data_IF_968340231541
#
_entry.id   IF_968340231541
#
_cell.length_a   1.000
_cell.length_b   1.000
_cell.length_c   1.000
_cell.angle_alpha   90.00
_cell.angle_beta   90.00
_cell.angle_gamma   90.00
#
_symmetry.space_group_name_H-M   'P 1'
#
loop_
_entity.id
_entity.type
_entity.pdbx_description
1 polymer ?
#
# COMPACT_ATOMS: atom_id res chain seq x y z
N UNK A 1 -21.64 42.67 57.22
CA UNK A 1 -20.15 41.74 57.28
C UNK A 1 -19.38 42.41 56.15
N UNK A 2 -18.18 43.00 56.72
CA UNK A 2 -17.40 43.24 55.82
C UNK A 2 -16.67 41.90 55.09
N UNK A 3 -16.64 42.09 53.43
CA UNK A 3 -16.79 41.51 52.71
C UNK A 3 -14.55 41.23 52.84
N UNK A 4 -13.83 40.80 52.74
CA UNK A 4 -12.33 40.66 53.30
C UNK A 4 -11.88 40.89 51.77
N UNK A 5 -10.97 41.94 51.32
CA UNK A 5 -10.39 42.20 49.66
C UNK A 5 -9.17 41.50 50.52
N UNK A 6 -8.70 40.50 49.50
CA UNK A 6 -7.56 39.72 49.18
C UNK A 6 -7.01 40.51 49.15
N UNK A 7 -5.79 40.35 49.45
CA UNK A 7 -4.75 41.15 49.42
C UNK A 7 -4.15 41.73 47.54
N UNK A 8 -3.88 42.71 47.38
CA UNK A 8 -3.01 42.59 45.98
C UNK A 8 -2.56 41.58 45.15
N UNK A 9 -1.45 41.73 45.96
CA UNK A 9 0.01 40.54 46.02
C UNK A 9 -0.46 39.20 45.82
N UNK A 10 -1.62 38.44 46.27
CA UNK A 10 -2.09 37.41 46.32
C UNK A 10 -2.89 37.31 44.94
N UNK A 11 -3.51 38.36 44.64
CA UNK A 11 -4.16 38.24 43.15
C UNK A 11 -3.36 37.98 41.90
N UNK A 12 -1.89 39.21 41.91
CA UNK A 12 -0.84 38.84 41.12
C UNK A 12 -0.20 37.82 41.19
N UNK A 13 -0.36 37.03 42.19
CA UNK A 13 0.66 35.53 42.10
C UNK A 13 -0.26 34.26 41.66
N UNK A 14 -1.91 34.43 41.98
CA UNK A 14 -2.88 33.48 41.15
C UNK A 14 -2.47 33.63 40.01
N UNK A 15 -2.68 34.82 38.71
CA UNK A 15 -2.60 35.43 37.75
C UNK A 15 -1.53 35.14 37.24
N UNK A 16 0.24 35.28 38.03
CA UNK A 16 1.28 34.39 36.92
C UNK A 16 0.74 33.00 36.73
N UNK A 17 0.76 32.01 38.01
CA UNK A 17 0.55 31.03 38.77
C UNK A 17 -0.26 30.36 37.10
N UNK A 18 -1.61 31.12 36.88
CA UNK A 18 -2.67 30.32 35.70
C UNK A 18 -2.17 30.80 34.70
N UNK A 19 -1.26 31.80 34.42
CA UNK A 19 -0.79 32.38 33.10
C UNK A 19 0.84 31.22 33.00
N UNK A 20 1.07 30.78 33.74
CA UNK A 20 2.47 29.76 33.94
C UNK A 20 1.79 28.30 33.55
N UNK A 21 0.48 27.65 34.24
CA UNK A 21 0.04 26.88 34.00
C UNK A 21 -0.45 26.64 31.89
N UNK A 22 -1.12 27.92 31.64
CA UNK A 22 -1.59 27.87 30.68
C UNK A 22 -0.54 27.92 29.16
N UNK A 23 0.81 28.22 29.53
CA UNK A 23 1.85 28.09 28.68
C UNK A 23 2.10 26.99 28.57
N UNK A 24 2.41 26.52 29.83
CA UNK A 24 2.90 24.89 29.92
C UNK A 24 2.06 23.73 29.05
N UNK A 25 0.52 24.21 29.41
CA UNK A 25 -0.54 23.51 28.91
C UNK A 25 -0.37 23.31 27.58
N UNK A 26 0.07 24.43 26.79
CA UNK A 26 0.29 25.07 24.97
C UNK A 26 1.67 24.21 24.88
N UNK A 27 2.51 24.11 25.67
CA UNK A 27 4.35 23.67 25.29
C UNK A 27 4.33 22.18 25.36
N UNK A 28 3.88 21.71 26.31
CA UNK A 28 3.78 20.25 26.55
C UNK A 28 3.27 19.18 25.85
N UNK A 29 1.73 19.45 25.46
CA UNK A 29 1.41 18.64 23.80
C UNK A 29 2.57 19.40 22.81
N UNK A 30 2.84 20.67 22.83
CA UNK A 30 4.04 20.11 21.10
C UNK A 30 4.89 20.03 21.29
N UNK A 31 5.25 19.50 22.50
CA UNK A 31 6.55 18.44 22.51
C UNK A 31 6.34 16.78 22.22
N UNK A 32 5.19 16.38 22.46
CA UNK A 32 4.79 15.30 22.48
C UNK A 32 3.98 15.06 20.47
N UNK A 33 4.12 16.25 19.94
CA UNK A 33 3.48 16.02 18.04
C UNK A 33 5.10 16.27 17.62
N UNK A 34 5.89 16.65 17.87
CA UNK A 34 7.11 16.03 17.30
C UNK A 34 6.91 14.75 17.06
N UNK A 35 6.59 14.43 15.83
CA UNK A 35 6.34 13.43 14.92
C UNK A 35 8.22 13.55 14.16
N UNK A 36 8.85 12.45 14.23
CA UNK A 36 10.33 12.63 14.04
C UNK A 36 9.89 12.49 12.15
N UNK A 37 10.48 13.52 11.72
CA UNK A 37 10.59 13.57 10.34
C UNK A 37 10.64 12.26 8.97
N UNK A 38 11.27 11.51 9.75
CA UNK A 38 11.48 10.34 9.62
C UNK A 38 10.31 8.95 9.67
N UNK A 39 9.46 9.16 10.76
CA UNK A 39 8.43 8.59 11.24
C UNK A 39 7.25 9.14 9.87
N UNK A 40 6.95 9.93 9.55
CA UNK A 40 6.01 10.90 9.09
C UNK A 40 6.52 10.19 7.51
N UNK A 41 7.82 10.63 7.08
CA UNK A 41 8.22 10.10 6.15
C UNK A 41 7.71 8.48 5.76
N UNK A 42 7.99 7.71 6.60
CA UNK A 42 8.17 5.93 6.30
C UNK A 42 6.40 6.08 6.37
N UNK A 43 5.22 6.42 7.61
CA UNK A 43 4.56 6.32 7.05
C UNK A 43 3.68 7.09 5.70
N UNK A 44 3.96 7.87 5.34
CA UNK A 44 3.93 8.40 4.14
C UNK A 44 4.38 7.29 2.76
N UNK A 45 5.38 6.72 2.95
CA UNK A 45 6.01 5.86 2.23
C UNK A 45 4.88 4.52 2.69
N UNK A 46 4.66 3.95 3.46
CA UNK A 46 3.67 2.90 3.83
C UNK A 46 2.17 3.20 3.12
N UNK A 47 2.16 4.46 3.31
CA UNK A 47 0.49 4.63 2.57
C UNK A 47 0.68 4.96 1.06
N UNK A 48 1.69 4.84 0.20
CA UNK A 48 1.81 4.92 -0.98
C UNK A 48 1.34 3.83 -1.42
N UNK A 49 1.56 2.29 -0.82
CA UNK A 49 1.23 1.62 -1.66
C UNK A 49 2.55 0.50 -1.90
N UNK A 50 2.67 -0.70 -2.41
CA UNK A 50 3.66 -0.88 -3.21
C UNK A 50 3.56 -0.62 -4.84
N UNK A 51 4.64 -0.34 -5.33
CA UNK A 51 5.22 0.00 -6.74
C UNK A 51 4.33 -0.95 -7.63
N UNK A 52 3.68 0.31 -8.98
CA UNK A 52 3.22 -1.12 -10.19
C UNK A 52 4.43 -0.34 -11.66
N UNK A 53 4.92 -1.08 -12.21
CA UNK A 53 5.93 -0.04 -13.31
C UNK A 53 4.80 0.54 -14.11
N UNK A 54 5.38 1.32 -14.71
CA UNK A 54 4.64 2.16 -15.49
C UNK A 54 4.46 1.47 -17.11
N UNK A 55 3.42 2.24 -17.70
CA UNK A 55 2.52 1.20 -19.10
C UNK A 55 4.26 1.80 -20.07
N UNK A 56 4.82 2.30 -20.08
CA UNK A 56 6.00 2.62 -21.15
C UNK A 56 7.01 1.33 -20.59
N UNK A 57 7.48 1.24 -19.14
CA UNK A 57 8.61 0.29 -18.97
C UNK A 57 7.71 -1.14 -19.33
N UNK A 58 6.42 -1.32 -19.60
CA UNK A 58 5.48 -2.94 -19.64
C UNK A 58 5.20 -2.70 -21.16
N UNK A 59 5.97 -2.10 -21.72
CA UNK A 59 5.24 -2.05 -23.24
C UNK A 59 3.24 -2.14 -23.70
N UNK A 60 3.52 -1.88 -22.80
CA UNK A 60 1.33 -1.36 -22.67
C UNK A 60 1.22 -0.05 -23.35
N UNK A 61 0.21 -0.30 -24.18
CA UNK A 61 -0.35 1.14 -24.92
C UNK A 61 -1.01 1.90 -24.08
N UNK A 62 -1.40 1.74 -22.65
CA UNK A 62 -2.40 2.52 -22.07
C UNK A 62 -2.27 1.59 -20.54
N UNK A 63 -1.78 2.44 -18.99
CA UNK A 63 -2.63 2.09 -17.76
C UNK A 63 -3.69 2.98 -17.40
N UNK A 64 -4.35 2.35 -16.32
CA UNK A 64 -5.48 3.06 -15.69
C UNK A 64 -4.63 3.90 -14.45
N UNK A 65 -5.70 4.73 -13.88
CA UNK A 65 -4.86 5.72 -12.91
C UNK A 65 -4.47 4.57 -11.56
N UNK A 66 -3.62 4.87 -10.78
CA UNK A 66 -3.38 4.11 -10.25
C UNK A 66 -4.33 4.22 -8.83
N UNK A 67 -4.98 3.21 -8.36
CA UNK A 67 -5.86 3.23 -7.17
C UNK A 67 -5.07 2.40 -5.55
N UNK A 68 -5.39 3.24 -5.01
CA UNK A 68 -4.37 2.45 -3.68
C UNK A 68 -5.49 2.20 -2.70
N UNK A 69 -5.38 1.22 -1.81
CA UNK A 69 -5.55 0.95 -0.47
C UNK A 69 -5.13 0.21 0.56
N UNK A 70 -5.28 0.80 1.67
CA UNK A 70 -5.07 0.77 3.38
C UNK A 70 -6.29 -0.36 3.55
N UNK A 71 -5.74 -1.14 4.94
CA UNK A 71 -6.44 -1.60 5.78
C UNK A 71 -7.73 -1.64 5.94
N UNK A 72 -8.60 -0.36 6.00
CA UNK A 72 -9.38 -0.11 5.97
C UNK A 72 -10.79 0.16 4.95
N UNK A 73 -10.47 -0.06 3.91
CA UNK A 73 -10.33 0.36 2.46
C UNK A 73 -10.34 -1.18 1.44
N UNK A 74 -10.27 -2.18 2.04
CA UNK A 74 -9.37 -3.31 1.46
C UNK A 74 -10.87 -4.09 1.61
N UNK A 75 -12.04 -4.08 2.18
CA UNK A 75 -13.08 -5.15 2.38
C UNK A 75 -14.03 -3.91 1.11
N UNK A 76 -13.75 -3.04 0.90
CA UNK A 76 -14.81 -2.18 -0.49
C UNK A 76 -14.31 -2.71 -1.72
N UNK A 77 -13.14 -3.49 -1.98
CA UNK A 77 -12.31 -3.90 -3.31
C UNK A 77 -12.07 -5.19 -3.39
N UNK A 78 -11.83 -6.30 -2.49
CA UNK A 78 -11.64 -7.54 -2.69
C UNK A 78 -12.75 -7.88 -1.48
N UNK A 79 -13.76 -8.58 -1.57
CA UNK A 79 -15.20 -8.91 -1.35
C UNK A 79 -14.57 -10.32 -0.73
N UNK A 80 -15.22 -10.60 0.29
CA UNK A 80 -14.84 -11.92 1.14
C UNK A 80 -13.91 -12.36 1.06
N UNK A 81 -12.45 -12.03 0.26
CA UNK A 81 -11.04 -12.43 0.47
C UNK A 81 -10.97 -11.25 1.74
N UNK A 82 -11.16 -10.33 1.84
CA UNK A 82 -10.09 -9.10 2.70
C UNK A 82 -9.81 -9.71 3.97
N UNK A 83 -10.29 -10.51 4.99
CA UNK A 83 -9.85 -11.48 5.74
C UNK A 83 -8.71 -12.31 5.68
N UNK A 84 -8.72 -12.59 4.70
CA UNK A 84 -7.61 -13.71 4.69
C UNK A 84 -6.15 -12.83 4.29
N UNK A 85 -6.02 -11.06 3.45
CA UNK A 85 -5.46 -10.87 3.35
C UNK A 85 -4.66 -10.04 4.59
N UNK A 86 -6.14 -9.56 5.65
CA UNK A 86 -5.36 -9.05 6.76
C UNK A 86 -4.96 -10.08 7.64
N UNK A 87 -5.26 -11.35 8.04
CA UNK A 87 -4.73 -12.43 8.67
C UNK A 87 -3.37 -12.38 8.34
N UNK A 88 -3.15 -12.66 7.09
CA UNK A 88 -1.55 -12.55 6.68
C UNK A 88 -0.83 -11.03 6.93
N UNK A 89 -1.13 -10.43 7.46
CA UNK A 89 -0.49 -8.94 7.90
C UNK A 89 -0.53 -8.15 6.79
N UNK A 90 -1.83 -7.95 6.07
CA UNK A 90 -1.77 -6.80 4.72
C UNK A 90 -1.72 -5.28 5.32
N UNK A 91 -1.06 -4.26 4.54
CA UNK A 91 -0.80 -3.24 4.92
C UNK A 91 -1.64 -1.82 4.06
N UNK A 92 -1.08 -2.72 2.43
CA UNK A 92 -1.44 -1.42 1.66
C UNK A 92 -0.97 -2.24 0.02
N UNK A 93 -2.39 -2.18 -0.56
CA UNK A 93 -2.28 -1.86 -2.32
C UNK A 93 -2.33 -1.00 -2.84
N UNK A 94 -1.88 -1.40 -3.95
CA UNK A 94 -1.98 -0.60 -5.51
C UNK A 94 -2.50 -1.82 -6.44
N UNK A 95 -3.03 -0.63 -7.48
CA UNK A 95 -4.03 -1.22 -8.33
C UNK A 95 -4.04 -0.68 -9.46
N UNK A 96 -4.31 -1.50 -10.62
CA UNK A 96 -4.11 -0.80 -11.99
C UNK A 96 -4.49 -1.37 -13.17
N UNK A 97 -4.98 -1.27 -14.39
CA UNK A 97 -5.10 -2.04 -15.74
C UNK A 97 -4.39 -1.53 -16.66
N UNK A 98 -3.51 -2.48 -17.29
CA UNK A 98 -2.85 -2.05 -18.26
C UNK A 98 -3.55 -2.79 -19.53
N UNK A 99 -3.20 -2.04 -20.60
CA UNK A 99 -4.06 -2.49 -22.06
C UNK A 99 -3.24 -2.62 -22.76
N UNK A 100 -2.76 -3.81 -23.73
CA UNK A 100 -1.71 -3.99 -24.62
C UNK A 100 -2.40 -3.95 -26.36
N UNK A 101 -1.84 -3.71 -26.97
CA UNK A 101 -1.98 -3.75 -28.45
C UNK A 101 -3.44 -2.48 -28.92
N UNK A 102 -3.87 -2.51 -29.32
CA UNK A 102 -4.87 -1.68 -29.83
C UNK A 102 -6.20 -2.37 -30.79
N UNK A 103 -7.33 -2.10 -30.31
CA UNK A 103 -8.85 -2.45 -30.94
C UNK A 103 -8.89 -3.01 -32.42
N UNK A 104 -9.38 -4.40 -32.76
CA UNK A 104 -10.32 -5.11 -31.65
C UNK A 104 -9.32 -6.13 -31.03
N UNK A 105 -7.97 -6.18 -31.05
CA UNK A 105 -7.48 -7.20 -30.21
C UNK A 105 -6.38 -6.70 -29.07
N UNK A 106 -7.03 -5.98 -28.11
CA UNK A 106 -6.94 -5.50 -26.72
C UNK A 106 -7.21 -6.54 -25.59
N UNK A 107 -5.35 -6.86 -25.53
CA UNK A 107 -5.18 -7.43 -23.97
C UNK A 107 -5.23 -6.43 -22.54
N UNK A 108 -6.41 -7.16 -22.19
CA UNK A 108 -6.32 -6.24 -20.71
C UNK A 108 -5.98 -6.73 -19.57
N UNK A 109 -4.66 -6.30 -18.75
CA UNK A 109 -4.35 -6.98 -17.26
C UNK A 109 -4.62 -5.92 -16.27
N UNK A 110 -5.27 -6.77 -15.28
CA UNK A 110 -5.33 -5.92 -14.41
C UNK A 110 -4.07 -6.63 -13.23
N UNK A 111 -3.59 -5.60 -12.62
CA UNK A 111 -2.42 -5.55 -11.72
C UNK A 111 -2.62 -5.28 -10.36
N UNK A 112 -2.41 -6.26 -9.49
CA UNK A 112 -2.83 -5.60 -7.66
C UNK A 112 -1.37 -5.44 -6.98
N UNK A 113 -0.22 -5.07 -6.88
CA UNK A 113 0.64 -5.22 -6.13
C UNK A 113 -0.10 -5.17 -4.72
N UNK A 114 0.80 -5.90 -3.68
CA UNK A 114 -0.17 -6.58 -2.20
C UNK A 114 1.33 -5.91 -1.36
N UNK A 115 1.36 -4.94 0.03
CA UNK A 115 2.58 -5.32 0.84
C UNK A 115 1.66 -5.83 2.34
N UNK A 116 2.61 -6.45 2.43
CA UNK A 116 2.40 -6.99 3.91
C UNK A 116 3.56 -7.05 4.73
N UNK A 117 3.21 -7.01 6.32
CA UNK A 117 3.90 -6.13 6.96
C UNK A 117 5.27 -7.35 7.46
N UNK A 118 5.38 -8.78 6.74
CA UNK A 118 6.48 -9.92 6.87
C UNK A 118 6.35 -10.50 5.27
N UNK A 119 7.35 -10.93 5.08
CA UNK A 119 7.57 -11.81 3.82
C UNK A 119 6.92 -12.77 3.75
N UNK A 120 6.97 -13.64 4.97
CA UNK A 120 5.98 -14.75 5.29
C UNK A 120 4.54 -14.47 4.92
N UNK A 121 4.11 -13.28 5.32
CA UNK A 121 2.27 -13.02 5.28
C UNK A 121 2.02 -13.19 3.23
N UNK A 122 2.96 -12.44 2.49
CA UNK A 122 3.04 -12.29 1.42
C UNK A 122 3.14 -13.53 0.65
N UNK A 123 3.83 -14.48 1.18
CA UNK A 123 4.01 -16.23 0.50
C UNK A 123 3.06 -17.05 1.40
N UNK A 124 1.96 -16.59 2.27
CA UNK A 124 1.08 -17.17 2.68
C UNK A 124 -0.07 -16.74 1.59
N UNK A 125 -0.20 -15.69 1.41
CA UNK A 125 -1.27 -15.01 0.82
C UNK A 125 -0.72 -15.75 -1.02
N UNK A 126 0.29 -15.54 -1.13
CA UNK A 126 0.36 -16.70 -2.53
C UNK A 126 0.32 -17.92 -2.72
N UNK A 127 0.53 -18.51 -1.87
CA UNK A 127 0.22 -19.92 -1.21
C UNK A 127 -1.51 -19.70 -1.78
N UNK A 128 -2.15 -19.05 -0.77
CA UNK A 128 -3.54 -19.25 -0.74
C UNK A 128 -4.44 -19.24 -2.43
N UNK A 129 -3.75 -18.54 -2.91
CA UNK A 129 -3.83 -18.02 -4.19
C UNK A 129 -3.01 -18.33 -5.50
N UNK A 130 -2.77 -19.22 -5.06
CA UNK A 130 -1.85 -20.22 -6.31
C UNK A 130 -3.13 -20.76 -7.11
N UNK A 131 -3.10 -20.74 -8.29
CA UNK A 131 -3.92 -21.15 -9.37
C UNK A 131 -3.47 -22.69 -9.33
N UNK A 132 -4.38 -24.04 -9.30
CA UNK A 132 -4.08 -25.41 -9.32
C UNK A 132 -3.22 -25.88 -10.78
N UNK A 133 -2.80 -25.21 -11.59
CA UNK A 133 -1.89 -25.46 -13.01
C UNK A 133 -0.60 -24.68 -13.01
N UNK A 134 -0.54 -23.63 -12.36
CA UNK A 134 0.65 -22.54 -12.04
C UNK A 134 1.79 -23.27 -12.24
N UNK A 135 2.24 -22.97 -12.99
CA UNK A 135 3.80 -23.01 -13.75
C UNK A 135 4.96 -22.15 -13.53
N UNK A 136 6.07 -22.37 -12.76
CA UNK A 136 7.10 -21.43 -12.89
C UNK A 136 7.19 -20.64 -13.83
N UNK A 137 7.04 -18.99 -13.77
CA UNK A 137 7.33 -18.32 -15.13
C UNK A 137 9.23 -18.23 -15.72
N UNK A 138 9.64 -18.18 -16.41
CA UNK A 138 10.80 -18.36 -16.81
C UNK A 138 11.31 -17.32 -16.62
N UNK A 139 12.67 -16.94 -16.07
CA UNK A 139 13.13 -15.43 -16.27
C UNK A 139 12.47 -14.58 -15.07
N UNK A 140 11.46 -14.49 -14.40
CA UNK A 140 10.72 -14.12 -13.31
C UNK A 140 10.59 -14.72 -12.21
N UNK A 141 12.35 -14.49 -11.07
CA UNK A 141 12.34 -15.63 -9.77
C UNK A 141 10.89 -15.29 -8.68
N UNK A 142 10.42 -16.27 -8.46
CA UNK A 142 9.14 -16.91 -7.91
C UNK A 142 7.90 -16.49 -8.09
N UNK A 143 8.00 -16.39 -9.21
CA UNK A 143 6.65 -16.22 -10.26
C UNK A 143 6.13 -17.63 -10.50
N UNK A 144 4.53 -17.64 -10.47
CA UNK A 144 4.05 -18.49 -10.86
C UNK A 144 2.82 -18.36 -11.76
N UNK A 145 2.60 -18.96 -12.85
CA UNK A 145 1.40 -18.96 -13.49
C UNK A 145 0.64 -19.96 -14.67
N UNK A 146 -0.76 -19.76 -14.29
CA UNK A 146 -1.40 -21.01 -15.19
C UNK A 146 -1.92 -20.20 -16.87
N UNK A 147 -1.22 -19.37 -17.21
CA UNK A 147 -1.54 -18.09 -18.24
C UNK A 147 -2.78 -17.45 -18.42
N UNK A 148 -3.64 -17.51 -17.13
CA UNK A 148 -4.57 -16.37 -16.88
C UNK A 148 -4.53 -15.49 -15.71
N UNK A 149 -3.53 -16.06 -14.64
CA UNK A 149 -3.31 -15.40 -13.69
C UNK A 149 -1.68 -15.54 -13.57
N UNK A 150 -0.79 -14.75 -12.63
CA UNK A 150 0.35 -14.76 -12.59
C UNK A 150 0.62 -14.34 -11.26
N UNK A 151 0.99 -15.36 -10.18
CA UNK A 151 1.68 -14.29 -9.12
C UNK A 151 2.99 -14.28 -8.91
N UNK A 152 3.58 -13.57 -8.36
CA UNK A 152 4.72 -13.35 -7.94
C UNK A 152 5.18 -12.44 -6.70
N UNK A 153 6.12 -13.25 -5.68
CA UNK A 153 6.60 -12.46 -4.39
C UNK A 153 8.21 -12.48 -4.45
N UNK A 154 8.14 -10.51 -4.36
CA UNK A 154 9.41 -10.00 -3.84
C UNK A 154 9.42 -9.67 -2.64
N UNK A 155 10.22 -9.56 -1.90
CA UNK A 155 10.25 -9.61 0.02
C UNK A 155 8.91 -9.71 0.87
N UNK A 156 8.31 -8.69 0.80
CA UNK A 156 7.08 -8.63 1.81
C UNK A 156 5.94 -8.40 0.57
N UNK A 157 6.33 -8.23 -0.69
CA UNK A 157 5.18 -7.49 -1.47
C UNK A 157 4.92 -8.91 -2.53
N UNK A 158 3.80 -8.89 -2.65
CA UNK A 158 3.03 -9.85 -3.35
C UNK A 158 2.53 -9.29 -4.90
N UNK A 159 2.77 -9.67 -5.77
CA UNK A 159 2.09 -8.95 -7.59
C UNK A 159 1.48 -10.21 -7.92
N UNK A 160 -0.16 -9.89 -8.31
CA UNK A 160 -0.89 -10.64 -8.73
C UNK A 160 -1.30 -9.87 -9.86
N UNK A 161 -1.01 -10.53 -11.46
CA UNK A 161 -1.98 -10.07 -12.46
C UNK A 161 -2.90 -11.18 -12.73
N UNK A 162 -3.98 -10.69 -13.30
CA UNK A 162 -5.16 -11.41 -14.01
C UNK A 162 -5.40 -10.89 -15.34
N UNK A 163 -5.82 -11.71 -16.38
CA UNK A 163 -5.67 -11.37 -17.25
C UNK A 163 -7.32 -10.88 -17.41
N UNK A 164 -7.99 -9.96 -18.13
CA UNK A 164 -9.22 -9.40 -17.72
C UNK A 164 -10.00 -9.72 -19.09
N UNK A 165 -9.24 -9.61 -20.53
CA UNK A 165 -9.59 -9.51 -21.65
C UNK A 165 -8.68 -10.64 -22.40
N UNK A 166 -8.97 -11.64 -22.78
CA UNK A 166 -8.00 -13.01 -23.07
C UNK A 166 -8.24 -12.17 -24.73
N UNK A 167 -6.57 -12.28 -24.89
CA UNK A 167 -6.06 -12.40 -26.57
C UNK A 167 -4.85 -12.56 -26.86
N UNK A 168 -4.60 -12.81 -27.87
CA UNK A 168 -2.87 -12.96 -28.25
C UNK A 168 -2.07 -11.85 -27.77
N UNK A 169 -0.63 -12.90 -26.48
CA UNK A 169 0.13 -12.33 -26.33
C UNK A 169 -0.07 -12.03 -24.99
N UNK A 170 -1.93 -12.50 -24.32
CA UNK A 170 -1.58 -12.11 -22.92
C UNK A 170 -0.88 -12.86 -22.29
N UNK A 171 -0.24 -14.04 -22.21
CA UNK A 171 0.91 -14.53 -21.52
C UNK A 171 2.14 -13.87 -21.27
N UNK A 172 2.49 -13.02 -22.56
CA UNK A 172 3.61 -12.24 -22.67
C UNK A 172 3.43 -11.21 -21.73
N UNK A 173 2.30 -10.67 -22.21
CA UNK A 173 1.40 -9.32 -21.32
C UNK A 173 1.73 -9.65 -19.86
N UNK A 174 1.66 -10.53 -18.99
CA UNK A 174 1.72 -11.16 -17.55
C UNK A 174 3.27 -10.97 -17.33
N UNK A 175 3.87 -11.57 -18.10
CA UNK A 175 5.61 -11.99 -17.97
C UNK A 175 6.55 -10.47 -17.79
N UNK A 176 5.61 -9.79 -18.48
CA UNK A 176 6.69 -8.44 -19.08
C UNK A 176 5.90 -7.07 -17.87
N UNK A 177 4.95 -7.32 -17.33
CA UNK A 177 4.39 -6.80 -16.36
C UNK A 177 5.57 -7.11 -14.44
N UNK A 178 5.57 -8.90 -14.89
CA UNK A 178 6.20 -9.61 -13.69
C UNK A 178 7.63 -9.38 -13.24
N UNK A 179 8.17 -8.87 -14.67
CA UNK A 179 9.59 -9.08 -15.13
C UNK A 179 9.93 -7.50 -14.63
N UNK A 180 8.90 -6.58 -15.11
CA UNK A 180 9.60 -4.92 -14.91
C UNK A 180 9.51 -4.83 -13.42
N UNK A 181 8.37 -5.55 -12.74
CA UNK A 181 8.24 -5.53 -11.14
C UNK A 181 9.39 -6.08 -10.66
N UNK A 182 9.47 -7.21 -10.84
CA UNK A 182 10.74 -7.74 -10.03
C UNK A 182 11.81 -6.97 -9.79
N UNK A 183 12.63 -6.03 -11.10
CA UNK A 183 13.45 -5.70 -10.94
C UNK A 183 13.46 -3.99 -10.65
N UNK A 184 12.10 -3.66 -10.38
CA UNK A 184 12.05 -2.38 -9.75
C UNK A 184 12.06 -2.74 -7.82
N UNK A 185 12.08 -3.55 -7.48
CA UNK A 185 11.55 -4.15 -6.04
C UNK A 185 13.60 -4.62 -5.87
N UNK A 186 14.63 -4.93 -6.77
CA UNK A 186 15.86 -4.82 -6.17
C UNK A 186 15.90 -6.39 -5.69
N UNK A 187 17.22 -6.68 -5.58
CA UNK A 187 17.36 -7.96 -4.96
C UNK A 187 17.27 -8.40 -3.45
#
# INVERSE_FOLDING_TARGET
>A
MPKARAPLRAVHAALVVALGLVVAAILLPGRRLREDPGDVLRALRAARGPALPSAEHVGAASQTALARYGKDTLADVIDGAAEGYLANGFVAASMAVYAFGGAPAQVEVAAEAHRFDRGEGARAQARTERPPRAQEVPGVPGAVSDGGVLLAVAGRDLLKLTVVSPGAGAADALVAIAAAWSKEQGP
#
